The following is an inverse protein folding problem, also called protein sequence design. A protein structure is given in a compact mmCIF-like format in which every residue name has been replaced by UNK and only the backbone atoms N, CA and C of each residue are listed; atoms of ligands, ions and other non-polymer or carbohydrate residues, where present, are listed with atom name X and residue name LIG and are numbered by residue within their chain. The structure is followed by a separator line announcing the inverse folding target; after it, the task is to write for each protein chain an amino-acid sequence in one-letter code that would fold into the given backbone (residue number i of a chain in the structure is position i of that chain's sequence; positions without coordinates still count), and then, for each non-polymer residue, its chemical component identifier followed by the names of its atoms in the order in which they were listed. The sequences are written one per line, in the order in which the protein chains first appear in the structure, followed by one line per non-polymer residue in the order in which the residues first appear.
data_IF_182296146477
#
_entry.id   IF_182296146477
#
_cell.length_a   1.000
_cell.length_b   1.000
_cell.length_c   1.000
_cell.angle_alpha   90.00
_cell.angle_beta   90.00
_cell.angle_gamma   90.00
#
_symmetry.space_group_name_H-M   'P 1'
#
loop_
_entity.id
_entity.type
_entity.pdbx_description
1 polymer ?
#
# COMPACT_ATOMS: atom_id res chain seq x y z
N UNK A 1 -12.49 50.11 -31.13
CA UNK A 1 -13.83 50.37 -30.76
C UNK A 1 -14.57 49.64 -29.48
N UNK A 2 -14.69 50.91 -28.24
CA UNK A 2 -15.06 50.15 -27.48
C UNK A 2 -16.61 50.04 -27.33
N UNK A 3 -16.55 49.11 -26.65
CA UNK A 3 -18.39 49.15 -25.63
C UNK A 3 -18.50 47.80 -24.59
N UNK A 4 -17.99 48.10 -23.66
CA UNK A 4 -18.97 47.98 -21.84
C UNK A 4 -19.81 48.10 -22.26
N UNK A 5 -20.51 47.74 -20.57
CA UNK A 5 -21.59 47.09 -19.73
C UNK A 5 -22.20 45.92 -19.69
N UNK A 6 -22.46 45.31 -18.39
CA UNK A 6 -23.17 46.04 -17.17
C UNK A 6 -23.35 44.97 -16.01
N UNK A 7 -22.93 45.07 -14.96
CA UNK A 7 -23.21 43.79 -13.70
C UNK A 7 -24.64 43.97 -13.41
N UNK A 8 -25.21 42.66 -13.08
CA UNK A 8 -26.44 43.10 -11.84
C UNK A 8 -26.23 42.06 -11.09
N UNK A 9 -25.98 42.27 -9.94
CA UNK A 9 -26.47 41.41 -8.32
C UNK A 9 -27.77 41.47 -8.16
N UNK A 10 -28.41 40.44 -7.71
CA UNK A 10 -29.45 40.41 -6.91
C UNK A 10 -29.07 39.61 -5.55
N UNK A 11 -29.34 40.38 -4.52
CA UNK A 11 -29.81 39.87 -2.71
C UNK A 11 -30.93 39.75 -2.23
N UNK A 12 -31.63 39.02 -1.80
CA UNK A 12 -32.91 39.07 -0.66
C UNK A 12 -32.82 37.45 0.04
N UNK A 13 -32.44 38.19 1.19
CA UNK A 13 -33.01 38.50 2.09
C UNK A 13 -34.05 37.80 3.01
N UNK A 14 -33.71 36.61 4.43
CA UNK A 14 -34.73 36.53 5.21
C UNK A 14 -35.31 35.38 5.29
N UNK A 15 -36.05 34.24 6.23
CA UNK A 15 -36.59 34.72 7.31
C UNK A 15 -36.54 33.62 8.65
N UNK A 16 -36.35 34.26 9.59
CA UNK A 16 -36.34 32.81 11.11
C UNK A 16 -37.59 33.08 11.06
N UNK A 17 -38.03 31.62 11.99
CA UNK A 17 -39.54 31.70 12.88
C UNK A 17 -39.23 30.61 13.98
N UNK A 18 -38.64 31.42 15.03
CA UNK A 18 -39.07 30.64 16.71
C UNK A 18 -40.49 30.57 16.84
N UNK A 19 -40.65 29.67 17.36
CA UNK A 19 -41.95 29.87 18.20
C UNK A 19 -41.51 28.86 20.03
N UNK A 20 -41.42 29.55 21.17
CA UNK A 20 -40.88 28.85 22.37
C UNK A 20 -42.04 28.44 22.95
N UNK A 21 -42.55 28.05 24.35
CA UNK A 21 -43.20 27.54 25.34
C UNK A 21 -44.01 26.26 25.24
N UNK A 22 -44.28 25.98 26.55
CA UNK A 22 -44.30 25.81 27.82
C UNK A 22 -44.08 25.29 28.72
N UNK A 23 -43.98 25.39 29.72
CA UNK A 23 -43.49 24.45 30.95
C UNK A 23 -44.82 23.82 31.58
N UNK A 24 -44.66 22.80 31.92
CA UNK A 24 -44.91 22.68 33.74
C UNK A 24 -44.71 21.58 34.68
N UNK A 25 -44.46 21.79 35.83
CA UNK A 25 -44.49 21.33 37.10
C UNK A 25 -45.00 19.98 37.55
N UNK A 26 -44.43 19.30 38.24
CA UNK A 26 -45.05 19.05 39.69
C UNK A 26 -44.37 17.43 40.09
N UNK A 27 -44.59 17.81 41.35
CA UNK A 27 -43.47 17.22 42.78
C UNK A 27 -44.03 16.11 42.97
N UNK A 28 -42.77 15.00 43.68
CA UNK A 28 -42.90 14.21 44.64
C UNK A 28 -43.79 13.27 44.88
N UNK A 29 -42.74 12.22 45.05
CA UNK A 29 -42.57 11.88 46.55
C UNK A 29 -41.73 10.42 46.38
N UNK A 30 -40.90 10.36 47.63
CA UNK A 30 -40.27 9.30 48.01
C UNK A 30 -41.00 7.86 48.63
N UNK A 31 -40.19 6.96 47.64
CA UNK A 31 -40.00 5.61 49.60
C UNK A 31 -38.39 4.80 49.10
N UNK A 32 -38.04 4.15 49.65
CA UNK A 32 -36.48 3.41 50.02
C UNK A 32 -36.94 2.26 49.95
N UNK A 33 -35.83 1.83 49.57
CA UNK A 33 -35.42 0.00 49.97
C UNK A 33 -35.91 -1.01 49.16
N UNK A 34 -34.61 -1.71 48.33
CA UNK A 34 -34.16 -2.73 48.80
C UNK A 34 -32.73 -3.28 48.29
N UNK A 35 -31.84 -3.03 48.32
CA UNK A 35 -30.52 -4.36 48.00
C UNK A 35 -30.35 -5.44 47.47
N UNK A 36 -30.47 -5.57 46.18
CA UNK A 36 -29.92 -6.67 45.66
C UNK A 36 -28.35 -6.52 44.86
N UNK A 37 -27.66 -7.10 44.89
CA UNK A 37 -26.21 -7.12 44.61
C UNK A 37 -26.50 -7.91 43.25
N UNK A 38 -26.38 -7.17 41.75
CA UNK A 38 -25.95 -7.64 40.42
C UNK A 38 -24.76 -7.95 40.08
N UNK A 39 -24.09 -9.34 40.22
CA UNK A 39 -22.83 -9.40 39.85
C UNK A 39 -22.40 -8.23 38.18
N UNK A 40 -21.43 -8.07 38.06
CA UNK A 40 -20.96 -7.83 36.24
C UNK A 40 -20.48 -8.23 35.99
N UNK A 41 -21.11 -9.31 34.76
CA UNK A 41 -20.48 -9.94 34.12
C UNK A 41 -19.94 -9.45 33.12
N UNK A 42 -18.53 -9.49 32.93
CA UNK A 42 -17.63 -9.03 32.04
C UNK A 42 -18.18 -9.87 30.68
N UNK A 43 -18.63 -9.14 30.17
CA UNK A 43 -19.32 -9.17 28.36
C UNK A 43 -17.43 -9.41 27.73
N UNK A 44 -16.99 -11.16 27.59
CA UNK A 44 -15.80 -11.21 26.37
C UNK A 44 -16.74 -10.89 25.52
N UNK A 45 -15.77 -9.73 24.92
CA UNK A 45 -15.78 -9.04 23.79
C UNK A 45 -15.03 -10.41 22.74
N UNK A 46 -16.21 -11.44 21.95
CA UNK A 46 -15.58 -12.69 21.40
C UNK A 46 -15.16 -11.59 20.11
N UNK A 47 -13.80 -11.86 20.22
CA UNK A 47 -13.15 -11.50 18.66
C UNK A 47 -14.04 -12.40 17.41
N UNK A 48 -14.40 -11.22 16.55
CA UNK A 48 -15.10 -11.48 15.35
C UNK A 48 -14.48 -12.28 14.75
N UNK A 49 -14.29 -14.01 14.55
CA UNK A 49 -13.70 -14.98 13.69
C UNK A 49 -13.62 -14.51 12.37
N UNK A 50 -12.55 -14.08 11.47
CA UNK A 50 -12.35 -14.04 10.25
C UNK A 50 -12.77 -15.48 9.92
N UNK A 51 -14.16 -14.44 8.66
CA UNK A 51 -15.06 -15.33 8.07
C UNK A 51 -14.32 -16.65 7.24
N UNK A 52 -13.90 -17.82 7.65
CA UNK A 52 -12.90 -18.54 6.41
C UNK A 52 -14.32 -18.88 5.48
N UNK A 53 -14.17 -18.95 4.30
CA UNK A 53 -15.28 -19.42 3.77
C UNK A 53 -14.55 -20.55 2.96
N UNK A 54 -15.01 -21.82 3.14
CA UNK A 54 -15.20 -23.17 1.91
C UNK A 54 -16.31 -22.25 0.80
N UNK A 55 -15.51 -21.88 -0.27
CA UNK A 55 -16.21 -21.04 -1.31
C UNK A 55 -15.70 -19.15 -1.36
N UNK A 56 -15.40 -19.12 -0.72
CA UNK A 56 -15.37 -17.89 -0.39
C UNK A 56 -14.53 -16.84 -2.20
N UNK A 57 -13.97 -15.61 -1.56
CA UNK A 57 -13.20 -15.27 -2.66
C UNK A 57 -12.21 -14.53 -1.94
N UNK A 58 -10.66 -14.74 -2.40
CA UNK A 58 -9.88 -13.87 -2.14
C UNK A 58 -9.47 -12.77 -2.61
N UNK A 59 -9.86 -11.71 -2.00
CA UNK A 59 -9.76 -10.19 -2.28
C UNK A 59 -8.29 -9.89 -2.26
N UNK A 60 -7.22 -9.71 -3.16
CA UNK A 60 -6.05 -9.48 -3.46
C UNK A 60 -5.91 -7.66 -3.37
N UNK A 61 -5.38 -7.00 -1.88
CA UNK A 61 -5.05 -5.35 -2.48
C UNK A 61 -3.73 -5.60 -2.85
N UNK A 62 -3.58 -4.41 -4.18
CA UNK A 62 -2.42 -4.25 -4.63
C UNK A 62 -1.95 -2.42 -5.37
N UNK A 63 -1.31 -2.10 -5.56
CA UNK A 63 -0.65 -0.52 -6.20
C UNK A 63 -0.97 -1.31 -7.77
N UNK A 64 -2.04 -0.70 -8.76
CA UNK A 64 -1.82 -0.88 -9.97
C UNK A 64 -0.86 -0.50 -10.87
N UNK A 65 0.13 0.77 -10.55
CA UNK A 65 1.02 1.35 -10.81
C UNK A 65 2.34 0.62 -10.54
N UNK A 66 2.93 -0.32 -9.89
CA UNK A 66 3.80 -0.97 -9.32
C UNK A 66 4.14 -2.39 -10.45
N UNK A 67 4.59 -2.12 -11.85
CA UNK A 67 5.14 -3.46 -12.47
C UNK A 67 6.25 -3.91 -12.23
N UNK A 68 6.53 -5.27 -12.21
CA UNK A 68 6.14 -6.09 -13.08
C UNK A 68 5.32 -6.75 -11.62
N UNK A 69 5.03 -6.77 -10.42
CA UNK A 69 4.65 -7.01 -9.46
C UNK A 69 3.60 -7.03 -10.06
N UNK A 70 2.49 -5.87 -9.96
CA UNK A 70 0.85 -5.59 -10.23
C UNK A 70 0.66 -4.47 -10.78
N UNK A 71 -0.40 -4.65 -11.99
CA UNK A 71 -0.40 -3.12 -12.83
C UNK A 71 -1.50 -3.50 -13.47
N UNK A 72 -1.64 -2.39 -14.49
CA UNK A 72 -2.87 -2.73 -15.55
C UNK A 72 -2.22 -3.18 -17.11
N UNK A 73 -2.21 -4.21 -17.24
CA UNK A 73 -2.19 -4.50 -18.96
C UNK A 73 -2.04 -3.72 -20.35
N UNK A 74 -1.39 -4.26 -21.03
CA UNK A 74 -2.12 -3.33 -22.13
C UNK A 74 -3.46 -3.22 -23.16
N UNK A 75 -3.88 -4.33 -22.58
CA UNK A 75 -5.53 -5.14 -22.44
C UNK A 75 -6.53 -4.59 -21.52
N UNK A 76 -6.03 -3.88 -20.69
CA UNK A 76 -6.52 -2.64 -19.81
C UNK A 76 -6.91 -3.43 -18.15
N UNK A 77 -6.66 -5.00 -18.23
CA UNK A 77 -6.55 -5.73 -17.04
C UNK A 77 -5.99 -5.80 -16.20
N UNK A 78 -5.83 -6.16 -14.70
CA UNK A 78 -4.97 -6.44 -14.22
C UNK A 78 -4.26 -7.52 -14.63
N UNK A 79 -2.64 -7.54 -13.86
CA UNK A 79 -2.08 -8.08 -14.46
C UNK A 79 -0.27 -8.28 -13.65
N UNK A 80 0.78 -9.08 -13.65
CA UNK A 80 1.79 -8.64 -12.54
C UNK A 80 1.88 -10.37 -11.92
N UNK A 81 3.65 -10.34 -11.98
CA UNK A 81 3.81 -11.57 -11.15
C UNK A 81 3.11 -12.11 -10.12
N UNK A 82 2.70 -10.81 -8.97
CA UNK A 82 2.43 -11.36 -7.44
C UNK A 82 0.89 -11.86 -7.62
N UNK A 83 -0.01 -10.84 -9.35
CA UNK A 83 -1.49 -11.00 -9.23
C UNK A 83 -1.41 -12.15 -9.67
N UNK A 84 -0.10 -13.20 -10.46
CA UNK A 84 -0.54 -14.34 -11.34
C UNK A 84 -0.53 -15.03 -9.94
N UNK A 85 0.20 -14.94 -8.98
CA UNK A 85 0.58 -15.94 -8.12
C UNK A 85 -0.32 -16.23 -7.04
N UNK A 86 -1.06 -14.92 -6.97
CA UNK A 86 -2.43 -15.18 -5.95
C UNK A 86 -3.77 -15.85 -7.00
N UNK A 87 -3.58 -15.48 -8.25
CA UNK A 87 -4.48 -15.74 -8.88
C UNK A 87 -4.49 -17.33 -8.86
N UNK A 88 -3.13 -17.84 -9.28
CA UNK A 88 -3.57 -19.67 -9.15
C UNK A 88 -3.21 -19.98 -7.73
N UNK A 89 -2.66 -19.26 -6.48
CA UNK A 89 -3.29 -19.64 -5.18
C UNK A 89 -4.84 -19.80 -4.94
N UNK A 90 -5.75 -18.93 -5.25
CA UNK A 90 -6.71 -18.72 -5.24
C UNK A 90 -7.63 -19.83 -6.04
N UNK A 91 -7.17 -19.80 -6.63
CA UNK A 91 -7.60 -21.04 -7.88
C UNK A 91 -7.31 -22.59 -7.34
N UNK A 92 -6.09 -22.73 -6.92
CA UNK A 92 -5.67 -24.39 -5.66
C UNK A 92 -6.19 -24.42 -4.88
N UNK A 93 -6.81 -23.64 -4.15
CA UNK A 93 -7.61 -23.53 -2.73
C UNK A 93 -9.02 -23.29 -3.00
N UNK A 94 -9.49 -23.52 -4.51
CA UNK A 94 -10.90 -23.52 -4.66
C UNK A 94 -12.23 -21.82 -4.01
N UNK A 95 -10.81 -20.75 -4.01
CA UNK A 95 -11.54 -19.65 -3.87
C UNK A 95 -11.88 -18.44 -5.01
N UNK A 96 -12.82 -17.58 -5.27
CA UNK A 96 -12.67 -17.01 -6.27
C UNK A 96 -11.58 -15.65 -6.01
N UNK A 97 -11.07 -15.41 -7.27
CA UNK A 97 -9.88 -14.90 -6.83
C UNK A 97 -10.23 -13.05 -7.42
N UNK A 98 -9.89 -11.98 -6.54
CA UNK A 98 -10.47 -10.64 -6.68
C UNK A 98 -9.43 -9.86 -6.95
N UNK A 99 -8.26 -8.97 -7.70
CA UNK A 99 -7.80 -8.10 -7.35
C UNK A 99 -8.40 -6.92 -7.18
N UNK A 100 -7.86 -6.24 -6.52
CA UNK A 100 -8.51 -5.35 -5.84
C UNK A 100 -7.67 -3.63 -5.65
N UNK A 101 -7.24 -2.77 -6.41
CA UNK A 101 -6.46 -2.02 -6.21
C UNK A 101 -6.88 -1.12 -5.60
N UNK A 102 -5.88 -0.46 -4.86
CA UNK A 102 -6.04 0.57 -3.88
C UNK A 102 -5.06 1.47 -3.99
N UNK A 103 -5.04 3.02 -2.83
CA UNK A 103 -3.87 3.94 -2.51
C UNK A 103 -2.63 2.98 -1.81
N UNK A 104 -1.69 3.40 -2.14
CA UNK A 104 -0.90 2.50 -1.30
C UNK A 104 -0.80 3.05 -0.13
N UNK A 105 -0.80 4.19 0.24
CA UNK A 105 -0.52 4.73 1.85
C UNK A 105 -1.79 4.60 2.52
N UNK A 106 -2.99 3.71 1.82
CA UNK A 106 -4.22 3.45 2.25
C UNK A 106 -4.34 1.95 2.77
N UNK A 107 -3.13 1.40 2.53
CA UNK A 107 -2.92 -0.17 2.78
C UNK A 107 -3.54 -0.96 3.73
N UNK A 108 -3.35 -0.47 4.93
CA UNK A 108 -3.67 -0.94 6.25
C UNK A 108 -4.98 -0.91 6.54
N UNK A 109 -5.75 0.61 6.37
CA UNK A 109 -7.01 0.89 6.51
C UNK A 109 -7.82 -0.27 5.57
N UNK A 110 -7.43 -0.38 4.78
CA UNK A 110 -8.47 -1.33 3.62
C UNK A 110 -8.49 -2.64 3.80
N UNK A 111 -6.64 -3.19 4.51
CA UNK A 111 -6.65 -4.63 5.57
C UNK A 111 -7.43 -4.49 6.70
N UNK A 112 -7.56 -3.36 7.71
CA UNK A 112 -7.72 -3.24 8.89
C UNK A 112 -9.46 -3.78 8.56
N UNK A 113 -10.07 -3.09 7.63
CA UNK A 113 -11.39 -2.88 6.99
C UNK A 113 -12.29 -4.02 6.46
N UNK A 114 -11.40 -4.71 7.05
CA UNK A 114 -11.72 -6.22 5.36
C UNK A 114 -12.29 -6.36 4.11
N UNK A 115 -11.78 -4.91 3.29
CA UNK A 115 -11.93 -4.85 1.97
C UNK A 115 -11.14 -5.35 1.18
N UNK A 116 -9.79 -5.67 1.58
CA UNK A 116 -9.10 -6.95 1.41
C UNK A 116 -8.68 -7.85 2.37
N UNK A 117 -8.63 -8.94 2.10
CA UNK A 117 -8.21 -10.21 2.71
C UNK A 117 -6.31 -10.39 3.00
N UNK A 118 -5.42 -10.06 1.76
CA UNK A 118 -4.23 -9.57 1.95
C UNK A 118 -3.73 -8.38 1.30
N UNK A 119 -2.31 -8.06 1.31
CA UNK A 119 -1.90 -6.86 0.79
C UNK A 119 -0.59 -8.17 -0.05
N UNK A 120 -0.55 -8.30 -1.43
CA UNK A 120 0.60 -8.92 -2.05
C UNK A 120 0.47 -7.79 -3.61
N UNK A 121 1.81 -7.49 -3.43
CA UNK A 121 2.33 -6.79 -4.36
C UNK A 121 3.83 -6.34 -3.93
N UNK A 122 4.70 -6.82 -4.11
CA UNK A 122 6.38 -7.07 -3.45
C UNK A 122 6.24 -5.92 -2.23
N UNK A 123 5.45 -6.86 -1.35
CA UNK A 123 5.14 -6.26 -0.30
C UNK A 123 6.50 -6.27 0.68
N UNK A 124 7.06 -5.47 1.19
CA UNK A 124 7.79 -5.30 2.13
C UNK A 124 7.67 -5.83 3.53
N UNK A 125 8.62 -7.30 3.88
CA UNK A 125 8.56 -7.79 5.39
C UNK A 125 9.19 -6.86 6.39
N UNK A 126 10.56 -6.64 6.15
CA UNK A 126 11.49 -5.95 6.68
C UNK A 126 10.85 -4.32 7.43
N UNK A 127 11.11 -4.33 8.75
CA UNK A 127 10.75 -3.68 9.50
C UNK A 127 9.21 -3.33 9.61
N UNK A 128 8.70 -4.38 9.25
CA UNK A 128 7.16 -4.65 9.38
C UNK A 128 6.57 -5.96 9.87
N UNK A 129 7.02 -6.98 10.51
CA UNK A 129 7.75 -7.95 10.73
C UNK A 129 6.23 -8.21 12.10
N UNK A 130 6.09 -7.44 12.58
CA UNK A 130 5.42 -7.30 13.87
C UNK A 130 3.79 -6.47 13.62
N UNK A 131 3.89 -5.95 12.36
CA UNK A 131 2.48 -5.50 12.03
C UNK A 131 1.41 -6.25 11.79
N UNK A 132 1.83 -7.52 10.63
CA UNK A 132 1.25 -8.23 10.11
C UNK A 132 1.03 -9.57 10.64
N UNK A 133 0.47 -10.48 10.37
CA UNK A 133 0.28 -11.85 9.89
C UNK A 133 1.44 -12.28 8.21
N UNK A 134 2.46 -12.62 8.63
CA UNK A 134 3.09 -12.76 7.23
C UNK A 134 3.46 -14.45 6.16
N UNK A 135 3.60 -14.28 5.55
CA UNK A 135 4.17 -15.64 4.55
C UNK A 135 5.49 -15.80 5.16
N UNK A 136 5.94 -17.20 5.03
CA UNK A 136 7.69 -16.70 4.47
C UNK A 136 7.70 -15.84 3.18
N UNK A 137 9.16 -15.61 3.68
CA UNK A 137 9.54 -14.61 2.51
C UNK A 137 9.85 -15.47 1.17
N UNK A 138 8.72 -14.85 0.23
CA UNK A 138 8.45 -15.59 -0.97
C UNK A 138 9.92 -15.01 -2.59
N UNK A 139 10.38 -13.98 -2.15
CA UNK A 139 11.51 -13.07 -2.75
C UNK A 139 12.28 -12.03 -2.19
N UNK A 140 13.86 -12.07 -2.52
CA UNK A 140 14.53 -10.95 -2.02
C UNK A 140 14.52 -9.63 -2.98
N UNK A 141 14.75 -8.73 -1.98
CA UNK A 141 14.79 -7.24 -3.24
C UNK A 141 15.58 -6.28 -2.23
N UNK A 142 15.83 -4.96 -2.60
CA UNK A 142 16.45 -4.02 -2.62
C UNK A 142 15.90 -3.28 -2.70
N UNK A 143 16.16 -1.68 -1.52
CA UNK A 143 15.78 -0.65 -2.33
C UNK A 143 17.18 0.40 -3.22
N UNK A 144 17.12 0.83 -4.15
CA UNK A 144 18.02 1.50 -4.75
C UNK A 144 17.73 3.01 -5.08
N UNK A 145 18.64 3.68 -5.97
CA UNK A 145 18.07 5.00 -6.59
C UNK A 145 18.43 4.69 -7.77
N UNK A 146 17.58 5.67 -9.06
CA UNK A 146 17.48 5.78 -10.29
C UNK A 146 17.80 7.34 -10.26
N UNK A 147 18.44 7.46 -11.17
CA UNK A 147 19.05 8.25 -11.83
C UNK A 147 19.52 8.34 -13.49
N UNK A 148 18.99 9.71 -13.82
CA UNK A 148 19.55 9.88 -15.37
C UNK A 148 20.74 9.21 -15.65
N UNK A 149 20.96 8.50 -16.63
CA UNK A 149 22.19 7.81 -17.34
C UNK A 149 23.43 8.80 -17.39
N UNK A 150 22.53 10.31 -18.01
CA UNK A 150 24.23 10.90 -18.48
C UNK A 150 24.45 12.30 -16.96
N UNK A 151 23.32 11.85 -16.12
CA UNK A 151 23.72 12.68 -15.02
C UNK A 151 25.17 12.45 -14.19
N UNK A 152 25.78 13.06 -13.49
CA UNK A 152 27.18 13.29 -12.46
C UNK A 152 26.84 12.41 -11.37
N UNK A 153 25.98 11.92 -11.08
CA UNK A 153 25.60 10.67 -9.65
C UNK A 153 26.03 9.77 -9.97
N UNK A 154 26.83 8.94 -9.39
CA UNK A 154 27.20 7.50 -9.48
C UNK A 154 27.45 6.42 -8.53
N UNK A 155 27.17 7.26 -7.04
CA UNK A 155 27.14 7.13 -5.86
C UNK A 155 25.67 7.62 -4.67
N UNK A 156 25.16 7.30 -3.88
CA UNK A 156 24.70 7.82 -2.57
C UNK A 156 25.31 9.26 -2.05
N UNK A 157 26.35 9.32 -1.87
CA UNK A 157 27.07 10.23 -1.57
C UNK A 157 27.00 11.52 -2.80
N UNK A 158 26.86 11.29 -3.89
CA UNK A 158 26.51 12.74 -5.24
C UNK A 158 24.97 13.14 -4.80
N UNK A 159 24.26 12.40 -4.32
CA UNK A 159 22.88 12.55 -4.00
C UNK A 159 22.60 14.01 -2.70
N UNK A 160 24.34 14.38 -2.06
CA UNK A 160 24.01 15.58 -1.88
C UNK A 160 23.47 17.32 -2.65
N UNK A 161 22.56 17.62 -1.85
CA UNK A 161 21.93 18.74 -2.52
C UNK A 161 21.47 18.52 -3.56
N UNK A 162 20.79 17.09 -3.85
CA UNK A 162 20.14 16.83 -4.88
C UNK A 162 18.26 16.71 -4.39
N UNK A 163 17.23 16.86 -5.25
CA UNK A 163 15.77 16.27 -5.00
C UNK A 163 15.58 15.02 -5.19
N UNK A 164 15.79 14.52 -3.88
CA UNK A 164 15.43 12.76 -4.08
C UNK A 164 13.57 12.49 -4.67
N UNK A 165 12.91 11.67 -5.08
CA UNK A 165 11.53 11.47 -5.08
C UNK A 165 11.32 9.99 -4.34
N UNK A 166 10.41 9.87 -3.66
CA UNK A 166 9.85 8.43 -3.10
C UNK A 166 8.37 8.29 -3.06
N UNK A 167 7.99 6.85 -3.47
CA UNK A 167 6.43 6.74 -3.07
C UNK A 167 5.85 6.90 -1.22
N UNK A 168 5.43 7.87 -1.18
CA UNK A 168 4.69 7.71 0.46
C UNK A 168 4.06 6.44 0.74
N UNK A 169 4.53 6.13 2.18
CA UNK A 169 4.37 4.85 3.05
C UNK A 169 5.09 3.83 2.18
N UNK A 170 6.15 3.48 1.39
CA UNK A 170 6.76 2.81 0.94
C UNK A 170 8.17 2.62 1.60
N UNK A 171 8.40 0.90 1.40
CA UNK A 171 9.72 0.80 2.09
C UNK A 171 11.08 1.60 1.77
N UNK A 172 11.29 2.13 0.57
CA UNK A 172 12.17 3.31 0.41
C UNK A 172 12.37 4.13 1.07
N UNK A 173 10.97 4.71 1.15
CA UNK A 173 10.55 6.02 2.24
C UNK A 173 10.83 5.58 4.10
N UNK A 174 10.65 4.54 3.87
CA UNK A 174 11.25 3.64 6.01
C UNK A 174 12.28 3.46 5.63
N UNK A 175 13.59 3.35 4.29
CA UNK A 175 14.26 3.09 4.72
C UNK A 175 15.54 4.69 4.46
N UNK A 176 14.61 5.31 3.89
CA UNK A 176 15.34 7.09 4.13
C UNK A 176 14.96 7.39 5.65
N UNK A 177 14.20 6.99 6.03
CA UNK A 177 13.66 7.56 7.30
C UNK A 177 15.21 6.85 8.72
N UNK A 178 15.16 5.55 8.28
CA UNK A 178 16.36 5.20 9.03
C UNK A 178 17.88 5.50 8.46
N UNK A 179 18.10 6.21 7.39
CA UNK A 179 19.33 6.65 7.19
C UNK A 179 19.19 8.18 7.20
N UNK A 180 18.91 8.73 8.25
CA UNK A 180 18.69 10.28 8.33
C UNK A 180 19.85 11.32 8.11
N UNK A 181 21.53 10.48 8.22
CA UNK A 181 22.31 11.42 7.74
C UNK A 181 22.41 11.26 6.46
N UNK A 182 21.90 10.15 5.70
CA UNK A 182 22.42 10.30 3.91
C UNK A 182 20.98 11.66 3.76
N UNK A 183 19.89 11.57 4.04
CA UNK A 183 18.67 11.97 3.80
C UNK A 183 18.74 13.68 4.47
N UNK A 184 19.62 13.78 5.02
CA UNK A 184 19.94 15.45 6.08
C UNK A 184 20.58 15.50 4.52
N UNK A 185 21.63 15.09 3.59
CA UNK A 185 22.42 15.91 2.57
C UNK A 185 21.18 15.81 1.43
N UNK A 186 20.23 15.68 1.28
CA UNK A 186 19.87 15.83 0.17
C UNK A 186 19.09 18.09 -0.30
N UNK A 187 19.09 18.07 -0.92
CA UNK A 187 18.31 19.35 -1.46
C UNK A 187 16.79 19.35 -0.69
N UNK A 188 16.27 17.86 -1.07
CA UNK A 188 14.57 17.87 -0.37
C UNK A 188 14.31 16.68 -1.04
N UNK A 189 13.42 15.78 -0.08
CA UNK A 189 12.90 14.49 -0.26
C UNK A 189 11.51 15.00 -0.70
N UNK A 190 11.11 14.49 -1.40
CA UNK A 190 9.46 14.31 -1.86
C UNK A 190 9.18 13.35 -2.36
N UNK A 191 7.73 13.14 -1.72
CA UNK A 191 6.58 12.42 -2.18
C UNK A 191 6.29 12.15 -2.77
N UNK A 192 5.87 11.28 -3.67
CA UNK A 192 4.60 10.86 -4.54
C UNK A 192 3.74 10.02 -4.30
N UNK A 193 2.76 9.87 -5.00
CA UNK A 193 1.47 8.88 -4.84
C UNK A 193 1.61 7.53 -5.70
N UNK A 194 2.82 7.63 -6.54
CA UNK A 194 2.80 6.24 -7.28
C UNK A 194 4.45 6.39 -8.22
N UNK A 195 4.89 5.64 -8.41
CA UNK A 195 6.29 5.40 -9.19
C UNK A 195 6.02 6.19 -10.89
N UNK A 196 4.94 5.78 -11.80
CA UNK A 196 4.51 5.93 -12.66
C UNK A 196 5.10 8.02 -12.71
N UNK A 197 4.27 8.66 -11.45
CA UNK A 197 4.51 9.91 -11.42
C UNK A 197 6.33 10.33 -10.94
N UNK A 198 6.68 9.12 -10.33
CA UNK A 198 8.18 9.87 -9.90
C UNK A 198 8.88 9.73 -11.19
N UNK A 199 8.68 8.34 -12.14
CA UNK A 199 9.83 8.61 -13.40
C UNK A 199 9.24 9.66 -13.93
N UNK A 200 8.10 10.14 -14.33
CA UNK A 200 7.68 11.53 -15.35
C UNK A 200 8.65 12.23 -14.80
N UNK A 201 8.67 13.14 -13.17
CA UNK A 201 9.55 13.50 -12.96
C UNK A 201 10.66 13.43 -13.11
N UNK A 202 11.42 12.69 -12.99
CA UNK A 202 12.75 12.19 -13.30
C UNK A 202 13.25 12.42 -14.65
N UNK A 203 12.24 11.93 -15.95
CA UNK A 203 12.30 12.30 -17.12
C UNK A 203 11.98 13.68 -17.44
N UNK A 204 11.81 14.94 -16.75
CA UNK A 204 11.43 16.22 -16.91
C UNK A 204 12.35 16.88 -16.06
N UNK A 205 13.57 16.34 -15.05
CA UNK A 205 14.34 16.72 -14.59
C UNK A 205 13.59 17.52 -13.59
N UNK A 206 12.86 17.55 -12.61
CA UNK A 206 11.85 17.92 -11.76
C UNK A 206 12.61 17.42 -10.17
N UNK A 207 13.31 16.02 -10.83
CA UNK A 207 13.58 15.57 -9.58
C UNK A 207 15.01 15.19 -10.14
N UNK A 208 16.30 14.99 -9.14
CA UNK A 208 17.64 14.16 -9.49
C UNK A 208 17.54 12.85 -9.32
N UNK A 209 16.87 11.88 -8.36
CA UNK A 209 16.92 10.79 -8.30
C UNK A 209 15.47 10.24 -7.37
N UNK A 210 15.47 8.58 -7.82
CA UNK A 210 13.89 7.90 -7.16
C UNK A 210 14.95 7.55 -6.56
N UNK A 211 13.87 6.93 -4.88
CA UNK A 211 14.21 5.90 -4.15
C UNK A 211 13.50 4.89 -4.99
N UNK A 212 13.58 4.09 -4.85
CA UNK A 212 12.19 2.50 -5.32
C UNK A 212 13.18 0.97 -5.16
N UNK A 213 12.52 0.10 -5.54
CA UNK A 213 12.61 -1.31 -5.47
C UNK A 213 12.92 -1.65 -6.51
N UNK A 214 14.34 -2.34 -6.64
CA UNK A 214 15.30 -2.66 -7.57
C UNK A 214 14.70 -3.55 -8.81
N UNK A 215 13.39 -4.06 -8.65
CA UNK A 215 12.99 -5.22 -9.73
C UNK A 215 12.07 -4.10 -10.21
N UNK A 216 11.23 -3.38 -9.82
CA UNK A 216 10.54 -2.63 -10.21
C UNK A 216 11.37 -1.52 -10.93
N UNK A 217 12.52 -0.79 -10.58
CA UNK A 217 13.25 -0.04 -11.14
C UNK A 217 13.73 -0.88 -12.40
N UNK A 218 13.99 -1.74 -12.37
CA UNK A 218 15.09 -2.69 -13.73
C UNK A 218 13.62 -2.69 -14.66
N UNK A 219 12.43 -3.13 -14.59
CA UNK A 219 11.52 -3.52 -15.02
C UNK A 219 11.37 -2.52 -15.57
N UNK A 220 10.92 -1.13 -15.31
CA UNK A 220 10.40 0.00 -15.50
C UNK A 220 11.27 0.66 -16.67
N UNK A 221 12.93 0.92 -16.53
CA UNK A 221 13.58 1.27 -17.40
C UNK A 221 13.64 0.26 -18.69
N UNK A 222 13.54 -0.73 -18.81
CA UNK A 222 13.45 -1.66 -19.52
C UNK A 222 12.19 -1.31 -20.63
N UNK A 223 11.12 -1.14 -20.01
CA UNK A 223 9.65 -1.06 -20.73
C UNK A 223 9.85 0.44 -21.37
N UNK A 224 10.07 1.83 -20.43
CA UNK A 224 9.79 2.89 -20.99
C UNK A 224 11.03 3.22 -22.32
N UNK A 225 11.79 2.03 -22.17
CA UNK A 225 13.16 2.59 -22.72
C UNK A 225 14.03 3.98 -22.84
N UNK A 226 13.70 3.63 -21.25
CA UNK A 226 14.10 5.38 -20.82
C UNK A 226 15.78 5.23 -20.32
N UNK A 227 16.35 6.39 -20.79
CA UNK A 227 17.91 6.87 -20.73
C UNK A 227 18.24 6.90 -18.99
N UNK A 228 18.17 6.11 -17.96
CA UNK A 228 18.35 6.07 -16.64
C UNK A 228 18.95 4.73 -16.55
N UNK A 229 19.89 4.72 -15.33
CA UNK A 229 20.29 3.98 -14.61
C UNK A 229 19.93 3.50 -13.09
N UNK A 230 20.34 2.64 -12.76
CA UNK A 230 20.65 2.65 -11.01
C UNK A 230 21.78 2.36 -10.49
N UNK A 231 22.08 3.10 -9.26
CA UNK A 231 22.92 3.12 -8.43
C UNK A 231 23.52 1.66 -7.64
N UNK A 232 24.74 1.27 -7.84
CA UNK A 232 25.42 0.17 -7.17
C UNK A 232 25.10 -0.15 -6.11
N UNK A 233 24.76 1.00 -5.63
CA UNK A 233 24.69 1.20 -4.05
C UNK A 233 23.28 1.03 -3.82
N UNK A 234 22.60 -0.52 -2.94
CA UNK A 234 21.87 -0.54 -2.08
C UNK A 234 21.59 0.68 -1.23
N UNK A 235 20.15 1.04 -0.88
CA UNK A 235 19.72 1.59 0.29
C UNK A 235 19.77 1.07 1.38
N UNK A 236 18.78 -0.13 0.98
CA UNK A 236 18.45 -1.15 2.08
C UNK A 236 18.47 -2.73 1.24
N UNK A 237 18.64 -3.63 2.08
CA UNK A 237 18.45 -5.14 1.21
C UNK A 237 16.96 -5.78 2.29
N UNK A 238 16.28 -5.95 1.80
CA UNK A 238 14.76 -6.22 2.05
C UNK A 238 13.93 -7.75 1.54
N UNK A 239 12.99 -8.28 1.78
CA UNK A 239 12.38 -9.69 1.35
C UNK A 239 10.35 -9.06 1.34
N UNK A 240 10.53 -9.82 0.25
CA UNK A 240 8.82 -9.67 -0.02
C UNK A 240 8.40 -10.74 0.56
N UNK A 241 7.00 -10.36 1.36
CA UNK A 241 5.79 -11.85 2.01
C UNK A 241 4.49 -11.24 1.27
N UNK A 242 3.16 -11.94 1.64
CA UNK A 242 2.05 -11.54 1.87
C UNK A 242 1.73 -10.93 3.19
N UNK A 243 1.35 -9.88 3.11
CA UNK A 243 0.64 -9.38 4.21
C UNK A 243 -1.31 -9.36 4.59
N UNK A 244 -1.24 -10.50 5.82
CA UNK A 244 -2.68 -10.95 5.88
C UNK A 244 -2.71 -9.90 7.02
N UNK A 245 -3.97 -9.55 7.76
CA UNK A 245 -4.15 -8.73 8.94
C UNK A 245 -3.93 -9.32 9.83
N UNK A 246 -2.77 -8.97 11.13
CA UNK A 246 -2.88 -9.64 12.52
C UNK A 246 -3.35 -10.41 12.95
N UNK A 247 -3.02 -11.92 13.25
CA UNK A 247 -3.89 -12.99 13.66
C UNK A 247 -4.65 -13.40 12.67
N UNK A 248 -4.70 -13.14 11.25
CA UNK A 248 -5.48 -14.29 10.49
C UNK A 248 -4.28 -15.64 9.47
N UNK A 249 -4.19 -16.08 10.75
CA UNK A 249 -2.78 -17.66 10.58
C UNK A 249 -3.48 -18.54 9.67
N UNK A 250 -5.23 -18.71 9.66
CA UNK A 250 -5.91 -19.70 8.90
C UNK A 250 -5.67 -19.46 7.53
N UNK A 251 -5.76 -18.23 7.45
CA UNK A 251 -5.66 -17.66 5.40
C UNK A 251 -4.23 -17.79 4.80
N UNK A 252 -3.43 -17.44 6.11
CA UNK A 252 -2.14 -17.16 5.20
C UNK A 252 -1.39 -18.63 5.32
N UNK A 253 -1.72 -19.86 6.46
CA UNK A 253 -0.89 -20.99 6.18
C UNK A 253 -1.81 -21.83 4.95
N UNK A 254 -3.14 -21.36 4.67
CA UNK A 254 -3.31 -22.25 3.39
C UNK A 254 -3.02 -21.78 1.78
N UNK A 255 -2.27 -19.99 1.91
CA UNK A 255 -1.46 -19.26 1.20
C UNK A 255 -0.12 -19.98 0.98
N UNK A 256 -0.22 -19.86 2.68
CA UNK A 256 1.71 -20.20 2.20
C UNK A 256 2.30 -21.86 1.90
N UNK A 257 1.64 -22.47 2.14
CA UNK A 257 1.39 -24.00 1.83
C UNK A 257 1.36 -24.31 0.45
N UNK A 258 0.50 -23.36 -0.62
CA UNK A 258 -0.10 -23.42 -2.04
C UNK A 258 1.25 -22.36 -2.32
N UNK A 259 1.30 -21.48 -2.41
CA UNK A 259 2.63 -20.71 -2.87
C UNK A 259 4.24 -21.37 -2.63
N UNK A 260 4.29 -22.31 -1.38
CA UNK A 260 5.14 -22.78 -1.72
C UNK A 260 5.63 -24.53 -2.85
N UNK A 261 4.05 -24.16 -2.96
CA UNK A 261 4.17 -25.59 -4.45
C UNK A 261 4.52 -25.66 -6.03
N UNK A 262 4.31 -23.72 -5.88
CA UNK A 262 3.64 -22.70 -7.20
C UNK A 262 4.83 -21.68 -7.83
N UNK A 263 5.53 -21.39 -6.89
CA UNK A 263 5.87 -19.75 -6.87
C UNK A 263 7.07 -20.36 -7.70
N UNK A 264 7.73 -20.64 -7.64
CA UNK A 264 8.80 -21.02 -9.00
C UNK A 264 8.59 -21.42 -10.18
N UNK A 265 7.40 -21.81 -10.71
CA UNK A 265 6.69 -21.92 -12.22
C UNK A 265 6.47 -20.41 -12.57
N UNK A 266 5.61 -19.94 -11.34
CA UNK A 266 5.20 -18.59 -12.32
C UNK A 266 6.18 -17.84 -12.00
N UNK A 267 7.66 -17.88 -11.60
CA UNK A 267 8.42 -17.02 -11.50
C UNK A 267 9.50 -17.32 -13.13
N UNK A 268 9.64 -18.16 -13.24
CA UNK A 268 9.90 -18.84 -14.51
C UNK A 268 9.56 -18.24 -15.64
N UNK A 269 8.45 -18.27 -15.83
CA UNK A 269 7.28 -17.36 -16.33
C UNK A 269 8.09 -15.97 -16.72
N UNK A 270 7.45 -15.28 -15.87
CA UNK A 270 8.07 -13.69 -15.51
C UNK A 270 9.16 -13.38 -15.84
N UNK A 271 10.69 -13.68 -15.02
CA UNK A 271 11.81 -14.01 -15.17
C UNK A 271 12.78 -14.69 -15.99
N UNK A 272 12.23 -15.70 -16.62
CA UNK A 272 13.46 -16.90 -17.37
C UNK A 272 13.73 -17.39 -16.70
N UNK A 273 14.15 -17.22 -15.12
CA UNK A 273 14.80 -17.76 -13.91
C UNK A 273 13.95 -17.83 -12.70
N UNK A 274 14.09 -18.88 -11.69
CA UNK A 274 13.77 -19.09 -10.51
C UNK A 274 14.16 -17.81 -9.85
N UNK A 275 13.53 -16.52 -9.32
CA UNK A 275 14.15 -15.56 -8.20
C UNK A 275 13.46 -16.04 -6.88
N UNK A 276 12.63 -16.56 -6.72
CA UNK A 276 12.02 -17.45 -5.50
C UNK A 276 12.92 -17.68 -4.54
N UNK A 277 12.81 -17.20 -2.79
CA UNK A 277 13.01 -17.95 -2.26
C UNK A 277 12.43 -19.10 -1.30
N UNK A 278 11.18 -18.69 -1.12
CA UNK A 278 10.41 -19.89 -0.87
C UNK A 278 10.40 -21.01 -1.12
N UNK A 279 10.38 -21.87 -0.10
CA UNK A 279 10.53 -23.57 -0.15
C UNK A 279 12.08 -23.88 -0.08
N UNK A 280 12.81 -23.42 -0.03
CA UNK A 280 14.32 -23.58 -0.39
C UNK A 280 14.95 -23.57 0.90
#
# INVERSE_FOLDING_TARGET
MKKRFVSAALAAVMALSMTACGSSNSAAETTAADTEAAESQAEETTAEEAKTTDGGTLIVGFDQDFPPMGFVGDDGEYTGFDLELAQEVAKRLGLEYKAQPIAWDSKDMELESGNIDCIWNGFTMTGREDDYTWTEPYMANQQVFVVANDSDINSQADLAGKIVEVQADSSAEAALKEAPELTATFKELLTTADYNTAFMDLEQGAVDAIAMDVIVAGYQIQQRNADFKILDDSLSEEEYGVGFKKGNTELRDKVQSTLEEMAQEVSEKWFSKDVTTIGK
#
